data_IF_529093474911
#
_entry.id   IF_529093474911
#
_cell.length_a   1.000
_cell.length_b   1.000
_cell.length_c   1.000
_cell.angle_alpha   90.00
_cell.angle_beta   90.00
_cell.angle_gamma   90.00
#
_symmetry.space_group_name_H-M   'P 1'
#
loop_
_entity.id
_entity.type
_entity.pdbx_description
1 polymer ?
#
# COMPACT_ATOMS: atom_id res chain seq x y z
N UNK A 1 3.56 -14.30 43.92
CA UNK A 1 4.14 -14.99 43.12
C UNK A 1 2.57 -15.26 42.08
N UNK A 2 2.69 -14.84 41.18
CA UNK A 2 1.59 -14.20 40.47
C UNK A 2 1.49 -15.23 39.73
N UNK A 3 0.72 -16.05 39.90
CA UNK A 3 0.22 -17.25 38.21
C UNK A 3 -0.24 -16.21 37.42
N UNK A 4 0.22 -16.47 35.89
CA UNK A 4 -0.54 -16.61 35.08
C UNK A 4 -0.83 -17.83 34.54
N UNK A 5 -2.40 -17.46 34.81
CA UNK A 5 -3.53 -18.24 34.45
C UNK A 5 -3.09 -18.32 32.54
N UNK A 6 -2.41 -19.09 31.72
CA UNK A 6 -2.22 -19.12 30.75
C UNK A 6 -3.52 -19.95 30.11
N UNK A 7 -5.10 -18.84 29.96
CA UNK A 7 -5.97 -19.51 28.64
C UNK A 7 -5.50 -20.09 27.78
N UNK A 8 -5.46 -21.56 27.74
CA UNK A 8 -5.19 -22.54 26.97
C UNK A 8 -5.91 -22.52 25.52
N UNK A 9 -6.36 -21.05 24.82
CA UNK A 9 -7.10 -20.71 23.48
C UNK A 9 -7.09 -21.59 22.57
N UNK A 10 -8.28 -21.96 21.96
CA UNK A 10 -8.18 -23.44 20.87
C UNK A 10 -7.33 -22.95 19.49
N UNK A 11 -6.64 -24.04 19.68
CA UNK A 11 -5.64 -24.06 18.41
C UNK A 11 -5.96 -23.08 17.06
N UNK A 12 -7.57 -23.48 17.17
CA UNK A 12 -8.50 -22.90 15.93
C UNK A 12 -8.41 -21.03 15.97
N UNK A 13 -8.94 -20.72 17.15
CA UNK A 13 -8.53 -19.45 17.96
C UNK A 13 -7.15 -18.97 17.31
N UNK A 14 -5.89 -19.76 18.28
CA UNK A 14 -4.61 -19.05 17.47
C UNK A 14 -4.37 -18.73 15.89
N UNK A 15 -4.80 -19.67 15.39
CA UNK A 15 -4.47 -19.69 14.14
C UNK A 15 -5.51 -18.84 13.30
N UNK A 16 -6.55 -18.35 13.70
CA UNK A 16 -7.75 -17.22 13.33
C UNK A 16 -6.75 -15.80 13.75
N UNK A 17 -6.37 -15.82 15.08
CA UNK A 17 -5.53 -14.25 15.49
C UNK A 17 -4.69 -14.36 14.70
N UNK A 18 -3.52 -15.71 14.58
CA UNK A 18 -2.17 -15.16 13.56
C UNK A 18 -3.04 -14.75 12.07
N UNK A 19 -3.87 -15.11 11.39
CA UNK A 19 -4.29 -15.00 10.40
C UNK A 19 -4.78 -13.62 9.95
N UNK A 20 -5.62 -12.82 10.84
CA UNK A 20 -5.98 -11.16 10.92
C UNK A 20 -4.82 -10.70 11.33
N UNK A 21 -3.70 -10.95 12.04
CA UNK A 21 -2.69 -10.15 12.56
C UNK A 21 -1.63 -10.24 11.10
N UNK A 22 -1.88 -11.23 10.33
CA UNK A 22 -0.84 -10.96 9.05
C UNK A 22 -1.27 -10.58 7.96
N UNK A 23 -2.85 -10.66 7.55
CA UNK A 23 -3.68 -9.72 7.00
C UNK A 23 -3.40 -7.99 7.37
N UNK A 24 -3.55 -7.80 8.99
CA UNK A 24 -3.50 -6.32 9.05
C UNK A 24 -2.28 -5.82 8.61
N UNK A 25 -0.80 -6.34 9.08
CA UNK A 25 0.03 -6.36 8.91
C UNK A 25 0.56 -5.31 7.31
N UNK A 26 0.19 -7.04 6.52
CA UNK A 26 0.49 -7.02 5.00
C UNK A 26 -0.44 -5.40 4.70
N UNK A 27 -2.02 -5.24 5.09
CA UNK A 27 -2.81 -4.29 4.76
C UNK A 27 -2.18 -2.90 4.63
N UNK A 28 -1.00 -2.84 6.25
CA UNK A 28 -0.74 -1.85 6.23
C UNK A 28 0.88 -1.34 5.40
N UNK A 29 1.45 -2.76 5.17
CA UNK A 29 2.60 -2.39 4.46
C UNK A 29 2.16 -2.27 2.16
N UNK A 30 0.85 -2.72 2.46
CA UNK A 30 0.71 -2.24 0.69
C UNK A 30 0.21 -0.86 1.02
N UNK A 31 -0.73 -0.35 1.96
CA UNK A 31 -0.95 1.16 2.21
C UNK A 31 0.18 2.48 2.15
N UNK A 32 1.32 1.88 2.38
CA UNK A 32 2.65 2.43 2.45
C UNK A 32 3.01 2.57 0.93
N UNK A 33 2.75 1.23 0.43
CA UNK A 33 3.54 1.46 -0.49
C UNK A 33 2.64 1.98 -1.90
N UNK A 34 1.38 2.51 -1.76
CA UNK A 34 0.69 3.08 -2.47
C UNK A 34 0.71 4.43 -1.99
N UNK A 35 1.09 4.74 -0.90
CA UNK A 35 0.82 6.17 -0.76
C UNK A 35 2.59 6.76 -0.92
N UNK A 36 3.29 5.81 -1.49
CA UNK A 36 4.57 6.77 -1.73
C UNK A 36 4.18 6.72 -3.16
N UNK A 37 3.66 5.53 -4.30
CA UNK A 37 3.42 5.82 -5.58
C UNK A 37 2.76 6.85 -5.86
N UNK A 38 1.65 7.28 -4.50
CA UNK A 38 0.49 8.89 -4.94
C UNK A 38 1.83 9.87 -4.99
N UNK A 39 2.50 9.65 -3.90
CA UNK A 39 3.58 11.10 -3.19
C UNK A 39 3.93 11.43 -4.48
N UNK A 40 4.85 10.56 -5.54
CA UNK A 40 5.68 10.71 -6.43
C UNK A 40 4.66 11.03 -7.63
N UNK A 41 3.33 10.81 -7.89
CA UNK A 41 2.80 10.74 -9.25
C UNK A 41 1.94 12.18 -9.04
N UNK A 42 1.63 12.34 -8.00
CA UNK A 42 1.93 14.27 -7.76
C UNK A 42 2.24 15.34 -7.26
N UNK A 43 3.91 14.70 -7.19
CA UNK A 43 4.58 15.80 -7.31
C UNK A 43 5.95 15.60 -8.83
N UNK A 44 4.79 14.90 -9.75
CA UNK A 44 5.73 14.60 -11.22
C UNK A 44 7.17 14.12 -11.35
N UNK A 45 7.83 13.04 -10.31
CA UNK A 45 8.36 13.03 -10.45
C UNK A 45 8.69 11.51 -10.65
N UNK A 46 10.08 11.15 -11.16
CA UNK A 46 10.13 9.20 -11.80
C UNK A 46 9.95 8.56 -10.37
N UNK A 47 9.34 7.15 -10.75
CA UNK A 47 9.47 6.31 -9.66
C UNK A 47 10.30 5.80 -9.89
N UNK A 48 10.78 5.17 -11.23
CA UNK A 48 12.07 4.16 -11.36
C UNK A 48 13.32 4.77 -11.94
N UNK A 49 14.29 4.50 -11.59
CA UNK A 49 15.71 4.47 -12.02
C UNK A 49 16.06 3.95 -13.14
N UNK A 50 17.33 4.20 -13.86
CA UNK A 50 17.22 2.96 -15.02
C UNK A 50 17.88 1.98 -14.58
N UNK A 51 18.58 1.53 -13.47
CA UNK A 51 18.59 0.15 -12.62
C UNK A 51 17.65 0.10 -11.56
N UNK A 52 17.38 -1.31 -11.33
CA UNK A 52 15.69 -1.80 -10.92
C UNK A 52 16.28 -1.12 -9.55
N UNK A 53 17.18 -0.42 -8.79
CA UNK A 53 17.88 -0.62 -7.59
C UNK A 53 17.85 0.84 -7.32
N UNK A 54 18.00 1.78 -8.04
CA UNK A 54 17.90 3.40 -7.77
C UNK A 54 16.93 4.21 -8.03
N UNK A 55 15.52 3.96 -8.70
CA UNK A 55 14.72 4.47 -8.15
C UNK A 55 14.21 5.13 -7.22
N UNK A 56 13.48 6.35 -7.19
CA UNK A 56 13.02 7.20 -6.12
C UNK A 56 11.95 6.27 -5.18
N UNK A 57 11.14 5.81 -5.76
CA UNK A 57 10.41 4.65 -4.91
C UNK A 57 10.98 3.80 -4.38
N UNK A 58 11.80 3.09 -4.90
CA UNK A 58 12.26 2.21 -3.83
C UNK A 58 13.11 2.82 -2.79
N UNK A 59 13.94 3.36 -3.24
CA UNK A 59 14.77 4.90 -1.67
C UNK A 59 14.01 4.80 -0.93
N UNK A 60 12.62 5.54 -1.22
CA UNK A 60 11.71 5.92 -0.30
C UNK A 60 11.02 5.26 0.78
N UNK A 61 11.05 3.68 0.13
CA UNK A 61 10.57 2.61 0.61
C UNK A 61 11.60 2.00 1.98
N UNK A 62 13.08 2.17 1.34
CA UNK A 62 14.21 1.95 2.40
C UNK A 62 14.15 2.51 3.34
N UNK A 63 14.24 3.82 3.03
CA UNK A 63 13.71 5.25 4.09
C UNK A 63 12.92 4.96 5.45
N UNK A 64 11.40 4.51 4.44
CA UNK A 64 10.23 4.29 5.38
C UNK A 64 10.40 3.21 6.68
N UNK A 65 11.42 2.03 5.57
CA UNK A 65 11.19 0.81 6.59
C UNK A 65 12.32 0.72 7.74
N UNK A 66 13.36 2.08 7.58
CA UNK A 66 13.80 2.19 8.89
C UNK A 66 13.21 2.31 10.25
N UNK A 67 11.97 3.04 9.93
CA UNK A 67 11.16 3.61 11.23
C UNK A 67 10.27 2.00 11.50
N UNK A 68 9.80 1.02 10.23
CA UNK A 68 8.74 0.62 10.37
C UNK A 68 9.11 -1.24 10.05
N UNK A 69 9.29 -1.71 11.07
CA UNK A 69 9.44 -3.48 10.96
C UNK A 69 9.10 -4.33 10.41
N UNK A 70 7.77 -3.96 10.32
CA UNK A 70 6.66 -4.73 9.52
C UNK A 70 6.62 -4.68 8.04
N UNK A 71 7.23 -3.43 7.44
CA UNK A 71 7.42 -3.06 6.21
C UNK A 71 8.90 -3.36 6.27
N UNK A 72 10.03 -3.21 6.69
CA UNK A 72 10.89 -3.51 6.50
C UNK A 72 11.03 -5.37 6.07
N UNK A 73 10.42 -6.66 7.28
CA UNK A 73 9.86 -7.23 7.12
C UNK A 73 9.94 -7.82 5.82
N UNK A 74 8.56 -6.95 5.17
CA UNK A 74 8.35 -7.21 4.13
C UNK A 74 8.93 -7.09 2.78
N UNK A 75 9.84 -5.95 2.90
CA UNK A 75 10.66 -5.39 2.08
C UNK A 75 12.14 -6.35 1.54
N UNK A 76 12.28 -7.23 2.80
CA UNK A 76 13.53 -7.63 3.00
C UNK A 76 13.06 -9.33 2.65
N UNK A 77 11.51 -9.65 3.18
CA UNK A 77 11.02 -10.84 2.37
C UNK A 77 11.38 -11.51 0.80
N UNK A 78 11.38 -12.58 0.72
CA UNK A 78 11.24 -12.98 -0.66
C UNK A 78 10.01 -12.99 -1.81
N UNK A 79 9.21 -12.00 -1.24
CA UNK A 79 7.86 -11.44 -1.67
C UNK A 79 7.79 -9.53 -2.27
N UNK A 80 8.75 -8.95 -2.24
CA UNK A 80 9.29 -7.60 -2.12
C UNK A 80 8.63 -7.25 -3.46
N UNK A 81 8.74 -8.29 -4.38
CA UNK A 81 8.53 -7.82 -6.00
C UNK A 81 6.33 -8.15 -6.41
N UNK A 82 6.03 -8.84 -5.38
CA UNK A 82 4.38 -9.08 -5.44
C UNK A 82 3.70 -7.80 -5.44
N UNK A 83 4.36 -6.77 -4.65
CA UNK A 83 3.71 -5.53 -4.74
C UNK A 83 4.59 -3.98 -4.80
N UNK A 84 5.97 -4.49 -5.33
CA UNK A 84 6.82 -2.85 -5.80
C UNK A 84 7.43 -3.26 -7.05
N UNK A 85 6.44 -4.29 -7.86
CA UNK A 85 7.26 -4.35 -9.23
C UNK A 85 6.73 -3.00 -10.34
N UNK A 86 7.58 -2.55 -10.88
CA UNK A 86 6.99 -1.69 -12.20
C UNK A 86 6.04 -1.71 -12.97
N UNK A 87 4.78 -3.23 -12.69
CA UNK A 87 3.62 -3.01 -13.12
C UNK A 87 2.64 -3.04 -11.96
N UNK A 88 2.80 -3.53 -10.92
CA UNK A 88 2.09 -3.39 -9.84
C UNK A 88 2.16 -1.50 -9.47
N UNK A 89 2.92 -0.81 -9.80
CA UNK A 89 3.13 0.52 -9.71
C UNK A 89 2.37 1.29 -10.58
N UNK A 90 2.20 0.59 -11.91
CA UNK A 90 1.42 1.24 -13.14
C UNK A 90 0.01 0.77 -13.34
N UNK A 91 -0.68 -0.08 -12.40
CA UNK A 91 -1.97 -0.53 -11.45
C UNK A 91 -2.19 0.25 -10.90
N UNK A 92 -1.60 0.77 -9.72
CA UNK A 92 -1.96 1.80 -8.53
C UNK A 92 -1.56 3.47 -9.30
N UNK A 93 -1.09 3.31 -10.10
CA UNK A 93 -1.21 5.00 -11.21
C UNK A 93 -2.55 4.69 -11.84
N UNK A 94 -2.77 3.50 -12.44
CA UNK A 94 -3.88 3.80 -13.17
C UNK A 94 -5.22 3.97 -12.68
N UNK A 95 -5.31 2.71 -10.97
CA UNK A 95 -6.35 3.43 -10.69
C UNK A 95 -6.49 4.21 -9.60
N UNK A 96 -5.70 5.14 -9.26
CA UNK A 96 -6.07 6.43 -8.68
C UNK A 96 -6.25 7.91 -9.87
N UNK A 97 -5.62 7.79 -11.37
CA UNK A 97 -6.15 8.23 -12.11
C UNK A 97 -7.52 7.79 -12.35
N UNK A 98 -7.60 6.45 -12.94
CA UNK A 98 -9.49 6.23 -12.81
C UNK A 98 -10.15 6.85 -11.84
N UNK A 99 -9.51 7.18 -10.48
CA UNK A 99 -10.71 7.53 -9.46
C UNK A 99 -10.85 8.77 -9.51
N UNK A 100 -9.65 9.83 -9.73
CA UNK A 100 -9.69 11.37 -10.32
C UNK A 100 -10.56 11.51 -11.59
N UNK A 101 -10.43 10.88 -12.29
CA UNK A 101 -11.68 10.97 -13.69
C UNK A 101 -13.24 11.22 -13.45
N UNK A 102 -13.21 9.70 -12.67
CA UNK A 102 -14.66 9.43 -12.23
C UNK A 102 -14.89 11.14 -11.25
N UNK A 103 -14.08 11.37 -10.10
CA UNK A 103 -14.90 12.79 -9.51
C UNK A 103 -15.26 13.42 -10.15
N UNK A 104 -14.11 14.41 -11.36
CA UNK A 104 -13.74 14.96 -12.16
C UNK A 104 -15.39 15.02 -13.18
N UNK A 105 -15.96 13.59 -13.46
CA UNK A 105 -17.05 13.46 -14.66
C UNK A 105 -18.35 13.65 -13.67
N UNK A 106 -18.19 13.45 -12.29
CA UNK A 106 -19.34 13.54 -11.43
C UNK A 106 -19.44 14.94 -11.10
N UNK A 107 -18.48 15.64 -11.00
CA UNK A 107 -18.23 17.40 -10.61
C UNK A 107 -19.39 18.10 -11.75
N UNK A 108 -18.56 17.59 -13.02
CA UNK A 108 -19.04 17.88 -14.55
C UNK A 108 -20.56 17.90 -14.38
N UNK A 109 -20.65 16.27 -14.77
CA UNK A 109 -22.59 16.00 -14.61
C UNK A 109 -23.31 16.52 -13.80
N UNK A 110 -22.96 16.99 -12.53
CA UNK A 110 -23.44 17.83 -11.67
C UNK A 110 -23.87 19.37 -12.28
N UNK A 111 -23.27 19.78 -13.20
CA UNK A 111 -23.68 21.40 -13.38
C UNK A 111 -24.95 21.22 -13.76
N UNK A 112 -25.77 22.72 -13.23
CA UNK A 112 -27.20 22.89 -13.61
C UNK A 112 -27.43 23.13 -15.24
N UNK A 113 -26.11 23.78 -15.79
CA UNK A 113 -26.47 23.69 -17.39
C UNK A 113 -26.62 22.62 -18.06
N UNK A 114 -25.95 21.40 -17.57
CA UNK A 114 -25.99 20.05 -18.39
C UNK A 114 -27.09 19.10 -17.93
N UNK A 115 -27.61 20.15 -17.05
CA UNK A 115 -29.03 18.65 -16.58
C UNK A 115 -30.39 19.27 -17.63
N UNK A 116 -30.10 20.43 -18.27
CA UNK A 116 -31.52 20.97 -18.41
C UNK A 116 -31.41 20.44 -20.36
N UNK A 117 -30.16 20.26 -20.84
CA UNK A 117 -30.44 18.68 -22.47
C UNK A 117 -31.48 17.37 -21.98
#
# INVERSE_FOLDING_TARGET
MTMHIYENQSVQVQLSNASSKQQEEARECLLQIIGAVQMFARQGLPLRGHEGCEGNFEQLLKYKSDDDLSLNKWLTSGRKDLCTSGIVQNEILTLASNTIIRDIVEIISSLPHLQEI
#
